data_IF_833721813318
#
_entry.id   IF_833721813318
#
_cell.length_a   1.000
_cell.length_b   1.000
_cell.length_c   1.000
_cell.angle_alpha   90.00
_cell.angle_beta   90.00
_cell.angle_gamma   90.00
#
_symmetry.space_group_name_H-M   'P 1'
#
loop_
_entity.id
_entity.type
_entity.pdbx_description
1 polymer ?
#
# COMPACT_ATOMS: atom_id res chain seq x y z
N UNK A 1 33.52 63.98 -53.28
CA UNK A 1 32.22 63.82 -52.96
C UNK A 1 32.17 62.64 -52.56
N UNK A 2 32.02 62.31 -51.37
CA UNK A 2 32.17 61.16 -50.53
C UNK A 2 30.36 60.67 -50.15
N UNK A 3 29.98 60.12 -49.81
CA UNK A 3 28.50 59.84 -49.93
C UNK A 3 28.48 58.71 -48.31
N UNK A 4 28.55 58.78 -47.22
CA UNK A 4 28.56 57.91 -46.45
C UNK A 4 27.01 57.83 -45.92
N UNK A 5 26.93 56.24 -46.41
CA UNK A 5 26.17 55.52 -46.06
C UNK A 5 25.79 54.92 -44.61
N UNK A 6 24.75 55.58 -43.67
CA UNK A 6 24.53 55.17 -42.57
C UNK A 6 22.94 53.82 -42.73
N UNK A 7 23.86 52.77 -41.62
CA UNK A 7 22.65 51.53 -41.62
C UNK A 7 22.39 51.93 -40.67
N UNK A 8 21.01 51.63 -40.00
CA UNK A 8 20.01 51.80 -39.36
C UNK A 8 20.43 50.24 -38.29
N UNK A 9 20.74 50.21 -37.09
CA UNK A 9 21.02 48.95 -36.47
C UNK A 9 19.69 48.73 -35.55
N UNK A 10 18.94 47.66 -36.03
CA UNK A 10 18.18 47.16 -35.47
C UNK A 10 18.36 46.62 -34.41
N UNK A 11 17.85 47.46 -33.29
CA UNK A 11 17.50 46.48 -31.94
C UNK A 11 16.36 45.13 -31.63
N UNK A 12 16.87 44.18 -31.91
CA UNK A 12 16.12 43.08 -31.41
C UNK A 12 16.35 43.08 -30.10
N UNK A 13 14.65 43.55 -29.13
CA UNK A 13 14.51 43.29 -28.18
C UNK A 13 14.03 41.74 -27.62
N UNK A 14 14.67 40.94 -26.95
CA UNK A 14 14.34 39.88 -27.07
C UNK A 14 13.66 39.95 -25.62
N UNK A 15 12.32 39.67 -25.35
CA UNK A 15 11.12 39.26 -24.39
C UNK A 15 11.62 38.20 -23.92
N UNK A 16 12.60 38.15 -22.82
CA UNK A 16 12.54 36.59 -22.06
C UNK A 16 10.89 36.77 -21.58
N UNK A 17 10.24 36.29 -21.89
CA UNK A 17 9.46 35.11 -21.39
C UNK A 17 10.18 34.38 -19.86
N UNK A 18 10.12 35.11 -18.55
CA UNK A 18 10.30 34.80 -17.29
C UNK A 18 9.10 33.28 -17.30
N UNK A 19 9.23 32.08 -17.56
CA UNK A 19 8.20 31.49 -17.17
C UNK A 19 8.49 31.77 -15.29
N UNK A 20 7.29 31.92 -14.60
CA UNK A 20 6.96 31.81 -13.30
C UNK A 20 6.91 30.46 -12.71
N UNK A 21 8.13 29.74 -12.23
CA UNK A 21 7.80 29.12 -11.38
C UNK A 21 7.47 28.63 -10.70
N UNK A 22 5.22 28.27 -10.35
CA UNK A 22 4.44 28.93 -9.26
C UNK A 22 5.27 28.02 -8.34
N UNK A 23 5.04 27.83 -7.11
CA UNK A 23 5.39 27.49 -6.11
C UNK A 23 4.48 26.42 -5.79
N UNK A 24 5.25 25.22 -5.73
CA UNK A 24 4.62 23.99 -5.90
C UNK A 24 3.77 24.12 -4.75
N UNK A 25 2.78 22.79 -4.95
CA UNK A 25 1.76 22.98 -3.45
C UNK A 25 1.89 21.92 -2.61
N UNK A 26 2.60 22.45 -1.17
CA UNK A 26 2.62 21.45 -0.54
C UNK A 26 1.61 20.70 0.27
N UNK A 27 2.11 18.97 0.27
CA UNK A 27 0.84 17.59 0.88
C UNK A 27 1.52 17.02 1.28
N UNK A 28 0.94 16.57 2.06
CA UNK A 28 1.42 15.04 2.46
C UNK A 28 0.81 14.07 2.07
N UNK A 29 1.57 12.78 2.14
CA UNK A 29 0.86 11.00 1.59
C UNK A 29 1.02 10.34 2.83
N UNK A 30 0.54 9.64 3.34
CA UNK A 30 0.61 8.51 4.53
C UNK A 30 1.04 7.29 4.07
N UNK A 31 1.55 6.61 4.46
CA UNK A 31 2.10 5.07 4.50
C UNK A 31 2.24 3.90 5.59
N UNK A 32 1.44 2.92 5.55
CA UNK A 32 1.28 2.05 6.25
C UNK A 32 2.81 1.57 6.97
N UNK A 33 3.12 1.89 8.49
CA UNK A 33 4.51 1.65 9.26
C UNK A 33 4.86 0.50 9.77
N UNK A 34 3.81 -0.51 8.89
CA UNK A 34 4.48 -1.91 9.51
C UNK A 34 3.44 -3.28 8.19
N UNK A 35 4.08 -2.49 7.29
CA UNK A 35 3.29 -3.85 5.84
C UNK A 35 4.22 -4.22 5.21
N UNK A 36 5.49 -4.45 5.59
CA UNK A 36 6.76 -5.19 4.73
C UNK A 36 6.28 -6.45 3.79
N UNK A 37 7.00 -6.54 2.76
CA UNK A 37 7.38 -5.32 2.04
C UNK A 37 6.73 -4.11 0.96
N UNK A 38 5.71 -4.18 1.79
CA UNK A 38 5.24 -2.99 0.30
C UNK A 38 5.28 -1.38 1.27
N UNK A 39 5.16 -1.57 2.44
CA UNK A 39 5.07 -0.01 3.30
C UNK A 39 5.65 0.06 4.77
N UNK A 40 6.55 0.12 5.41
CA UNK A 40 7.16 0.84 6.61
C UNK A 40 8.06 0.97 7.10
N UNK A 41 8.44 1.49 8.27
CA UNK A 41 9.84 2.13 8.76
C UNK A 41 11.16 1.13 9.18
N UNK A 42 12.12 1.43 8.49
CA UNK A 42 13.38 1.00 8.71
C UNK A 42 14.15 1.73 8.70
N UNK A 43 15.03 1.83 10.27
CA UNK A 43 16.04 3.04 10.20
C UNK A 43 15.42 4.18 10.54
N UNK A 44 14.04 4.31 10.93
CA UNK A 44 13.61 5.46 11.03
C UNK A 44 12.90 6.39 9.50
N UNK A 45 13.24 5.40 8.32
CA UNK A 45 12.90 5.89 6.86
C UNK A 45 11.63 5.28 6.69
N UNK A 46 10.53 5.57 6.11
CA UNK A 46 9.32 4.88 5.34
C UNK A 46 9.99 4.65 3.67
N UNK A 47 9.95 3.07 3.68
CA UNK A 47 10.48 1.90 2.74
C UNK A 47 9.67 1.38 2.22
N UNK A 48 9.60 0.82 1.33
CA UNK A 48 9.06 -0.51 0.52
C UNK A 48 8.15 0.14 -0.93
N UNK A 49 7.81 -1.57 -1.34
CA UNK A 49 7.39 -1.14 -2.56
C UNK A 49 6.27 -0.19 -2.84
N UNK A 50 5.25 0.29 -2.48
CA UNK A 50 4.36 1.12 -2.66
C UNK A 50 4.82 2.69 -2.54
N UNK A 51 5.64 2.52 -1.53
CA UNK A 51 6.40 3.69 -0.79
C UNK A 51 7.34 4.43 -2.38
N UNK A 52 8.39 3.56 -2.61
CA UNK A 52 8.97 3.76 -4.05
C UNK A 52 8.01 3.86 -5.25
N UNK A 53 6.75 2.93 -5.70
CA UNK A 53 5.83 3.82 -6.51
C UNK A 53 4.99 4.92 -6.41
N UNK A 54 4.90 5.58 -5.19
CA UNK A 54 4.13 6.51 -4.63
C UNK A 54 5.08 7.47 -5.07
N UNK A 55 6.60 7.53 -4.48
CA UNK A 55 7.87 8.74 -4.67
C UNK A 55 7.97 8.59 -5.86
N UNK A 56 8.56 7.77 -6.99
CA UNK A 56 8.78 7.89 -8.79
C UNK A 56 7.24 8.54 -8.93
N UNK A 57 6.35 7.98 -8.78
CA UNK A 57 5.08 8.75 -9.76
C UNK A 57 5.03 10.19 -8.98
N UNK A 58 5.38 10.90 -8.08
CA UNK A 58 5.20 12.24 -7.37
C UNK A 58 6.49 12.92 -8.08
N UNK A 59 7.48 12.32 -8.46
CA UNK A 59 8.76 13.11 -9.20
C UNK A 59 8.10 13.20 -10.35
N UNK A 60 7.31 12.84 -11.20
CA UNK A 60 6.65 13.36 -12.46
C UNK A 60 5.58 14.29 -12.50
N UNK A 61 5.07 14.83 -10.87
CA UNK A 61 4.00 16.05 -10.90
C UNK A 61 5.25 17.16 -10.26
N UNK A 62 5.67 17.94 -10.91
CA UNK A 62 6.67 19.11 -10.18
C UNK A 62 5.54 20.23 -9.48
N UNK A 63 4.50 20.32 -9.97
CA UNK A 63 3.81 21.38 -9.50
C UNK A 63 3.20 21.06 -7.98
N UNK A 64 3.64 19.61 -7.84
CA UNK A 64 3.16 19.28 -5.92
C UNK A 64 4.58 18.96 -5.49
N UNK A 65 4.62 19.71 -3.81
CA UNK A 65 5.85 18.71 -3.35
C UNK A 65 5.22 17.68 -2.13
N UNK A 66 5.61 16.93 -2.83
CA UNK A 66 4.54 15.08 -1.78
C UNK A 66 5.82 15.05 -0.97
N UNK A 67 5.48 15.06 0.32
CA UNK A 67 5.65 14.57 1.76
C UNK A 67 5.34 13.21 2.13
N UNK A 68 6.32 11.81 1.68
CA UNK A 68 5.54 10.82 2.55
C UNK A 68 5.93 10.69 3.63
N UNK A 69 5.03 9.98 4.34
CA UNK A 69 5.21 10.35 6.53
C UNK A 69 4.40 8.70 6.39
N UNK A 70 5.31 7.82 7.44
CA UNK A 70 4.94 6.96 8.22
C UNK A 70 3.46 6.97 8.93
N UNK A 71 2.43 6.31 9.20
CA UNK A 71 1.76 5.91 10.15
C UNK A 71 1.04 4.80 10.83
N UNK A 72 0.46 4.66 11.44
CA UNK A 72 0.03 3.49 11.80
C UNK A 72 -1.86 3.26 11.18
N UNK A 73 -1.64 2.02 10.56
CA UNK A 73 -2.39 1.94 9.64
C UNK A 73 -4.28 2.30 10.19
N UNK A 74 -4.33 1.81 11.29
CA UNK A 74 -6.31 2.54 11.30
C UNK A 74 -6.12 4.10 11.73
N UNK A 75 -5.33 4.74 12.15
CA UNK A 75 -4.93 5.71 12.28
C UNK A 75 -5.06 6.57 11.14
N UNK A 76 -4.33 6.01 10.31
CA UNK A 76 -4.32 6.60 8.25
C UNK A 76 -5.69 6.46 8.10
N UNK A 77 -6.31 5.33 8.36
CA UNK A 77 -7.87 4.78 7.81
C UNK A 77 -8.52 6.09 8.37
N UNK A 78 -8.75 6.01 9.57
CA UNK A 78 -9.30 7.43 10.36
C UNK A 78 -9.11 8.61 10.06
N UNK A 79 -8.17 9.25 9.46
CA UNK A 79 -7.49 10.48 9.22
C UNK A 79 -7.91 10.63 7.50
N UNK A 80 -8.06 9.45 6.75
CA UNK A 80 -9.14 9.72 5.48
C UNK A 80 -10.29 9.73 5.87
N UNK A 81 -10.97 9.56 6.97
CA UNK A 81 -12.43 9.49 7.06
C UNK A 81 -12.78 10.51 7.52
N UNK A 82 -11.83 11.36 8.15
CA UNK A 82 -12.11 12.60 9.01
C UNK A 82 -12.03 13.78 8.03
N UNK A 83 -10.77 13.40 7.25
CA UNK A 83 -10.49 14.52 5.96
C UNK A 83 -9.08 14.93 6.68
N UNK A 84 -8.43 14.64 7.44
CA UNK A 84 -7.13 15.57 8.35
C UNK A 84 -6.19 14.54 7.47
N UNK A 85 -6.00 13.49 6.99
CA UNK A 85 -5.24 13.30 5.66
C UNK A 85 -5.72 13.51 4.36
N UNK A 86 -4.49 13.83 3.29
CA UNK A 86 -5.31 13.97 1.75
C UNK A 86 -5.21 13.10 1.44
N UNK A 87 -4.44 11.90 1.90
CA UNK A 87 -4.00 11.08 1.14
C UNK A 87 -3.36 9.54 2.04
N UNK A 88 -3.60 8.27 1.53
CA UNK A 88 -3.33 7.10 2.34
C UNK A 88 -2.83 5.91 1.32
N UNK A 89 -1.71 5.01 1.20
CA UNK A 89 -1.39 3.89 0.82
C UNK A 89 -1.21 2.83 1.77
N UNK A 90 -1.55 1.30 1.40
CA UNK A 90 -2.63 0.84 0.16
C UNK A 90 -3.45 0.99 0.82
N UNK A 91 -4.58 1.31 0.58
CA UNK A 91 -5.97 0.58 1.50
C UNK A 91 -6.33 -0.07 -0.08
N UNK A 92 -6.90 -1.31 0.33
CA UNK A 92 -7.76 -2.13 -0.92
C UNK A 92 -8.91 -1.48 -1.51
N UNK A 93 -9.58 -1.89 -2.38
CA UNK A 93 -10.50 -0.82 -3.08
C UNK A 93 -12.30 -1.30 -2.83
N UNK A 94 -12.13 -1.25 -1.16
CA UNK A 94 -13.64 -2.26 -0.84
C UNK A 94 -14.59 -1.16 -0.88
N UNK A 95 -15.44 -0.21 -1.57
CA UNK A 95 -15.69 0.92 -1.71
C UNK A 95 -17.13 0.86 -0.72
N UNK A 96 -17.78 -0.26 -0.61
CA UNK A 96 -18.97 -0.44 0.43
C UNK A 96 -18.50 -0.31 1.85
N UNK A 97 -17.13 -0.59 1.94
CA UNK A 97 -16.75 -0.57 3.85
C UNK A 97 -16.07 0.98 3.45
N UNK A 98 -15.44 1.33 2.65
CA UNK A 98 -14.58 2.80 2.77
C UNK A 98 -15.09 3.66 1.89
N UNK A 99 -16.36 4.40 2.13
CA UNK A 99 -17.35 5.19 0.87
C UNK A 99 -16.50 6.49 1.21
N UNK A 100 -15.80 6.94 1.87
CA UNK A 100 -14.99 7.86 2.69
C UNK A 100 -13.37 8.03 1.68
N UNK A 101 -13.36 6.97 0.99
CA UNK A 101 -12.03 7.12 0.14
C UNK A 101 -12.41 6.52 -1.24
N UNK A 102 -11.24 7.96 -2.01
CA UNK A 102 -11.53 7.75 -3.48
C UNK A 102 -10.27 6.95 -4.00
N UNK A 103 -10.43 5.95 -4.60
CA UNK A 103 -9.18 5.03 -5.12
C UNK A 103 -8.23 5.72 -6.71
N UNK A 104 -7.02 5.76 -6.76
CA UNK A 104 -6.16 5.60 -7.99
C UNK A 104 -6.95 4.69 -8.82
N UNK A 105 -6.24 4.49 -9.89
CA UNK A 105 -5.56 3.51 -10.61
C UNK A 105 -5.07 2.21 -9.84
N UNK A 106 -5.43 1.07 -10.03
CA UNK A 106 -4.36 -0.08 -9.23
C UNK A 106 -3.03 0.25 -9.70
N UNK A 107 -1.93 0.45 -7.99
CA UNK A 107 -0.99 0.12 -8.08
C UNK A 107 -0.16 -0.92 -8.30
N UNK A 108 -0.41 -2.22 -7.84
CA UNK A 108 -0.09 -3.36 -7.56
C UNK A 108 -1.23 -4.42 -7.26
N UNK A 109 -1.45 -5.52 -7.76
CA UNK A 109 -2.13 -6.80 -7.33
C UNK A 109 -1.11 -7.92 -6.08
N UNK A 110 -1.85 -7.64 -5.15
CA UNK A 110 -1.72 -8.76 -4.44
C UNK A 110 -2.66 -9.71 -3.96
N UNK A 111 -1.76 -11.30 -3.79
CA UNK A 111 -2.72 -12.62 -3.53
C UNK A 111 -2.55 -12.63 -1.72
N UNK A 112 -4.06 -12.67 -1.52
CA UNK A 112 -4.22 -13.48 0.13
C UNK A 112 -4.03 -14.70 -0.10
N UNK A 113 -4.04 -15.05 0.97
CA UNK A 113 -3.61 -16.77 1.37
C UNK A 113 -4.05 -16.74 2.61
N UNK A 114 -4.42 -17.80 3.53
CA UNK A 114 -4.52 -18.37 4.41
C UNK A 114 -3.77 -19.22 4.94
N UNK A 115 -2.59 -19.26 5.51
CA UNK A 115 -1.43 -19.70 6.49
C UNK A 115 -2.39 -20.50 7.75
N UNK A 116 -1.89 -21.56 7.83
CA UNK A 116 -2.01 -22.64 9.31
C UNK A 116 -0.98 -23.19 9.91
N UNK A 117 -1.08 -23.36 10.74
CA UNK A 117 -0.27 -24.45 11.54
C UNK A 117 -0.21 -25.29 11.92
N UNK A 118 0.89 -26.17 11.34
CA UNK A 118 0.77 -27.65 11.21
C UNK A 118 0.27 -28.57 12.68
N UNK A 119 -0.28 -27.88 13.59
CA UNK A 119 -0.46 -28.92 15.10
C UNK A 119 -2.31 -28.63 14.21
N UNK A 120 -2.71 -27.48 13.85
CA UNK A 120 -4.04 -27.36 13.35
C UNK A 120 -4.59 -28.75 12.58
N UNK A 121 -3.24 -28.62 11.64
CA UNK A 121 -3.69 -29.31 10.27
C UNK A 121 -3.32 -30.46 10.88
N UNK A 122 -2.66 -31.45 11.45
CA UNK A 122 -2.70 -32.39 12.05
C UNK A 122 -3.90 -33.11 12.78
N UNK A 123 -4.82 -31.98 13.29
CA UNK A 123 -5.69 -32.70 13.38
C UNK A 123 -7.25 -32.10 12.96
N UNK A 124 -7.20 -31.36 11.81
CA UNK A 124 -8.27 -31.34 10.81
C UNK A 124 -7.49 -30.56 9.59
N UNK A 125 -8.34 -31.54 8.51
CA UNK A 125 -8.09 -31.96 7.28
C UNK A 125 -8.97 -30.38 6.57
N UNK A 126 -8.16 -29.58 5.79
CA UNK A 126 -8.93 -27.94 5.25
C UNK A 126 -9.00 -28.54 3.56
N UNK A 127 -9.73 -28.40 2.93
CA UNK A 127 -10.00 -28.85 1.54
C UNK A 127 -10.85 -27.27 0.93
N UNK A 128 -11.70 -26.89 1.57
CA UNK A 128 -12.50 -26.00 0.89
C UNK A 128 -12.45 -24.36 1.95
N UNK A 129 -12.18 -23.44 1.90
CA UNK A 129 -12.65 -22.19 2.17
C UNK A 129 -14.05 -21.64 2.19
N UNK A 130 -14.50 -20.80 2.45
CA UNK A 130 -14.22 -20.64 4.54
C UNK A 130 -15.26 -22.10 5.00
N UNK A 131 -15.69 -22.84 3.80
CA UNK A 131 -16.75 -24.10 4.97
C UNK A 131 -15.88 -24.79 5.86
N UNK A 132 -14.52 -25.57 5.73
CA UNK A 132 -13.92 -25.93 6.56
C UNK A 132 -13.51 -25.58 7.62
N UNK A 133 -13.23 -24.13 7.50
CA UNK A 133 -12.64 -23.44 8.57
C UNK A 133 -13.05 -22.82 9.92
N UNK A 134 -14.77 -23.35 9.78
CA UNK A 134 -15.66 -23.11 11.01
C UNK A 134 -14.91 -23.49 12.60
N UNK A 135 -15.17 -22.46 13.19
CA UNK A 135 -14.88 -22.30 14.31
C UNK A 135 -13.73 -22.29 15.04
N UNK A 136 -12.52 -22.05 13.46
CA UNK A 136 -11.23 -21.87 14.00
C UNK A 136 -10.88 -20.51 14.31
N UNK A 137 -9.95 -19.99 14.91
CA UNK A 137 -9.53 -18.81 15.10
C UNK A 137 -8.65 -18.04 14.16
N UNK A 138 -8.50 -17.43 13.36
CA UNK A 138 -8.01 -17.35 12.15
C UNK A 138 -7.30 -15.15 12.34
N UNK A 139 -6.31 -15.44 12.56
CA UNK A 139 -5.46 -13.89 12.71
C UNK A 139 -5.75 -13.20 11.40
N UNK A 140 -6.29 -11.97 11.63
CA UNK A 140 -5.86 -10.66 10.38
C UNK A 140 -5.18 -9.18 10.88
N UNK A 141 -4.84 -8.76 9.83
CA UNK A 141 -3.92 -7.40 10.64
C UNK A 141 -4.90 -6.55 10.72
N UNK A 142 -4.83 -5.43 11.72
CA UNK A 142 -5.68 -4.50 12.26
C UNK A 142 -6.45 -3.85 11.49
N UNK A 143 -7.31 -3.60 11.12
CA UNK A 143 -8.25 -2.62 10.03
C UNK A 143 -7.73 -3.00 8.71
N UNK A 144 -7.43 -4.24 8.35
CA UNK A 144 -7.24 -5.04 6.98
C UNK A 144 -8.19 -5.95 7.13
N UNK A 145 -9.33 -5.86 6.16
CA UNK A 145 -10.47 -6.36 5.52
C UNK A 145 -9.92 -7.83 4.86
N UNK A 146 -9.94 -9.19 4.79
CA UNK A 146 -9.70 -10.15 4.20
C UNK A 146 -10.69 -10.67 3.33
N UNK A 147 -11.59 -9.54 2.48
CA UNK A 147 -12.13 -10.21 1.69
C UNK A 147 -13.03 -8.79 1.47
N UNK A 148 -14.41 -9.08 0.84
CA UNK A 148 -15.90 -8.03 0.40
C UNK A 148 -16.37 -8.25 1.77
N UNK A 149 -17.83 -7.29 1.42
CA UNK A 149 -18.94 -7.90 2.26
C UNK A 149 -19.48 -9.26 2.21
N UNK A 150 -19.89 -9.70 1.54
CA UNK A 150 -19.86 -11.35 0.89
C UNK A 150 -18.82 -12.27 1.73
N UNK A 151 -17.98 -12.52 1.07
CA UNK A 151 -16.87 -12.72 2.24
C UNK A 151 -17.18 -12.75 3.75
N UNK A 152 -16.85 -11.76 4.13
CA UNK A 152 -17.46 -11.47 5.75
C UNK A 152 -18.53 -11.94 6.29
N UNK A 153 -19.99 -11.70 5.37
CA UNK A 153 -20.55 -12.42 5.62
C UNK A 153 -20.43 -13.69 5.75
N UNK A 154 -19.78 -14.83 4.75
CA UNK A 154 -19.56 -16.04 4.82
C UNK A 154 -18.64 -16.44 6.11
N UNK A 155 -17.90 -15.37 6.50
CA UNK A 155 -16.81 -15.73 7.83
C UNK A 155 -17.57 -16.08 8.87
N UNK A 156 -18.92 -14.91 8.91
CA UNK A 156 -19.58 -15.27 10.37
C UNK A 156 -20.69 -16.35 10.09
N UNK A 157 -21.51 -16.31 8.72
CA UNK A 157 -22.07 -17.81 8.59
C UNK A 157 -21.06 -18.99 9.39
N UNK A 158 -20.25 -19.22 8.58
CA UNK A 158 -19.49 -20.38 9.62
C UNK A 158 -18.73 -20.30 10.55
N UNK A 159 -18.90 -19.07 11.42
CA UNK A 159 -18.39 -19.10 13.01
C UNK A 159 -16.82 -18.99 12.76
N UNK A 160 -16.65 -18.39 12.43
CA UNK A 160 -14.81 -18.08 12.05
C UNK A 160 -14.66 -16.89 13.03
N UNK A 161 -13.96 -17.03 14.36
CA UNK A 161 -13.17 -16.21 15.12
C UNK A 161 -12.50 -15.25 14.11
N UNK A 162 -12.14 -14.13 14.05
CA UNK A 162 -11.28 -13.05 13.53
C UNK A 162 -10.19 -12.33 14.89
N UNK A 163 -9.48 -12.53 14.75
CA UNK A 163 -8.38 -12.10 15.70
C UNK A 163 -7.08 -11.36 15.72
N UNK A 164 -7.82 -10.13 15.21
CA UNK A 164 -6.86 -8.39 14.67
C UNK A 164 -6.11 -8.85 15.58
N UNK A 165 -4.39 -8.41 14.82
CA UNK A 165 -3.57 -8.00 15.58
C UNK A 165 -2.42 -7.31 14.85
N UNK A 166 -1.85 -6.17 15.78
CA UNK A 166 -0.97 -4.86 14.82
C UNK A 166 0.13 -6.46 13.69
N UNK A 167 0.03 -5.88 12.46
CA UNK A 167 1.29 -6.38 11.59
C UNK A 167 1.23 -7.96 11.34
N UNK A 168 2.09 -7.87 10.15
CA UNK A 168 2.21 -9.46 9.90
C UNK A 168 3.19 -10.32 10.88
N UNK A 169 3.98 -9.64 11.49
CA UNK A 169 4.94 -10.12 12.33
C UNK A 169 4.21 -10.56 13.89
N UNK A 170 3.14 -9.86 14.24
CA UNK A 170 2.47 -10.20 15.00
C UNK A 170 1.65 -11.54 14.97
N UNK A 171 1.26 -11.12 13.91
CA UNK A 171 -0.09 -12.29 13.56
C UNK A 171 0.63 -13.65 13.09
N UNK A 172 2.07 -13.56 12.42
CA UNK A 172 3.00 -14.95 12.37
C UNK A 172 3.40 -15.49 14.12
N UNK A 173 3.90 -14.61 14.77
CA UNK A 173 4.43 -14.68 15.79
C UNK A 173 3.19 -15.92 16.94
N UNK A 174 1.91 -15.54 16.43
CA UNK A 174 0.57 -15.69 17.20
C UNK A 174 0.58 -17.01 16.30
N UNK A 175 0.93 -17.70 14.99
CA UNK A 175 0.65 -19.04 14.22
C UNK A 175 1.48 -19.59 14.71
N UNK A 176 2.40 -19.02 15.08
CA UNK A 176 3.95 -20.07 15.10
C UNK A 176 3.72 -20.41 16.58
N UNK A 177 3.18 -19.65 17.53
CA UNK A 177 2.71 -20.47 18.90
C UNK A 177 1.88 -21.21 19.49
N UNK A 178 1.12 -21.14 17.93
CA UNK A 178 -0.36 -22.20 17.93
C UNK A 178 -0.91 -21.31 19.23
N UNK A 179 -0.78 -19.89 18.98
CA UNK A 179 -2.32 -18.70 20.00
C UNK A 179 -3.54 -18.50 18.84
N UNK A 180 -2.98 -18.69 17.35
CA UNK A 180 -4.52 -18.99 16.65
C UNK A 180 -3.79 -20.03 15.41
N UNK A 181 -5.20 -20.34 15.51
CA UNK A 181 -5.04 -21.94 14.34
C UNK A 181 -4.40 -21.51 12.57
N UNK A 182 -5.32 -19.96 12.21
CA UNK A 182 -4.78 -20.01 10.70
C UNK A 182 -4.38 -17.79 10.81
N UNK A 183 -3.85 -17.98 9.84
CA UNK A 183 -3.55 -16.28 9.31
C UNK A 183 -4.10 -16.32 7.77
N UNK A 184 -4.97 -15.22 7.71
CA UNK A 184 -5.09 -14.26 6.24
C UNK A 184 -4.39 -13.47 6.19
N UNK A 185 -3.06 -13.13 5.04
CA UNK A 185 -2.27 -12.34 4.62
C UNK A 185 -1.99 -12.27 3.46
N UNK A 186 -1.16 -11.56 2.89
CA UNK A 186 -0.84 -11.11 1.34
C UNK A 186 0.39 -12.74 1.51
N UNK A 187 0.59 -13.61 0.73
CA UNK A 187 1.92 -14.45 0.32
C UNK A 187 2.85 -13.49 0.71
N UNK A 188 2.95 -12.69 -0.31
CA UNK A 188 4.51 -11.85 -0.32
C UNK A 188 5.09 -11.37 1.08
N UNK A 189 4.23 -10.45 1.50
CA UNK A 189 3.89 -9.69 3.04
C UNK A 189 4.20 -10.84 4.45
N UNK A 190 3.70 -12.25 4.16
CA UNK A 190 4.11 -13.19 5.09
C UNK A 190 5.75 -13.82 5.03
N UNK A 191 5.73 -13.98 3.45
CA UNK A 191 7.02 -14.86 2.94
C UNK A 191 8.16 -14.19 3.35
N UNK A 192 8.17 -12.75 3.38
CA UNK A 192 9.08 -11.86 3.90
C UNK A 192 9.40 -11.76 4.97
N UNK A 193 8.03 -11.57 6.13
CA UNK A 193 8.23 -11.65 7.72
C UNK A 193 8.74 -12.98 7.90
N UNK A 194 8.32 -14.27 7.59
CA UNK A 194 9.11 -15.04 7.93
C UNK A 194 10.34 -15.58 7.74
N UNK A 195 10.93 -14.88 6.89
CA UNK A 195 12.45 -15.06 6.38
C UNK A 195 13.05 -14.28 7.16
N UNK A 196 12.51 -13.13 8.13
CA UNK A 196 12.93 -12.59 8.61
C UNK A 196 12.94 -12.96 9.84
N UNK A 197 11.83 -13.30 10.66
CA UNK A 197 12.07 -13.77 12.12
C UNK A 197 12.81 -15.11 11.94
N UNK A 198 12.72 -15.95 11.24
CA UNK A 198 14.03 -16.85 11.26
C UNK A 198 15.48 -16.51 11.08
N UNK A 199 15.79 -15.29 10.59
CA UNK A 199 17.38 -14.75 10.59
C UNK A 199 17.44 -14.10 11.90
N UNK A 200 16.03 -13.39 12.72
CA UNK A 200 16.19 -12.59 13.55
C UNK A 200 16.59 -13.69 15.15
N UNK A 201 15.36 -14.48 14.71
CA UNK A 201 15.03 -15.73 15.96
C UNK A 201 16.33 -16.41 16.83
N UNK A 202 16.10 -16.23 18.12
CA UNK A 202 17.51 -17.53 18.75
C UNK A 202 18.09 -18.29 18.23
N UNK A 203 18.63 -19.34 17.58
CA UNK A 203 19.21 -20.84 16.63
C UNK A 203 18.23 -21.65 17.73
N UNK A 204 17.28 -22.69 17.30
CA UNK A 204 16.41 -23.48 17.95
C UNK A 204 15.04 -23.51 18.34
N UNK A 205 14.63 -22.65 18.24
CA UNK A 205 13.57 -21.97 18.95
C UNK A 205 12.14 -22.78 18.04
N UNK A 206 11.57 -23.80 19.41
CA UNK A 206 10.88 -24.45 18.57
C UNK A 206 9.59 -23.56 17.87
N UNK A 207 9.50 -23.61 16.74
CA UNK A 207 8.50 -23.19 15.39
C UNK A 207 7.57 -24.21 15.01
N UNK A 208 6.67 -24.01 14.96
CA UNK A 208 5.40 -24.90 14.31
C UNK A 208 6.02 -24.46 12.60
N UNK A 209 5.63 -25.54 11.97
CA UNK A 209 5.86 -25.39 10.53
C UNK A 209 4.45 -24.62 9.85
N UNK A 210 4.12 -23.80 9.24
CA UNK A 210 3.09 -22.91 8.66
C UNK A 210 2.91 -23.65 7.02
N UNK A 211 2.02 -23.62 6.90
CA UNK A 211 1.39 -24.24 5.72
C UNK A 211 0.58 -23.17 4.58
N UNK A 212 0.66 -23.04 3.62
CA UNK A 212 -0.71 -22.50 2.81
C UNK A 212 -1.33 -23.62 2.85
N UNK A 213 -2.58 -22.77 3.10
CA UNK A 213 -4.02 -24.13 3.17
C UNK A 213 -5.42 -23.55 1.72
N UNK A 214 -5.41 -22.45 1.40
CA UNK A 214 -5.93 -21.94 0.42
C UNK A 214 -5.64 -20.57 -0.08
N UNK A 215 -6.31 -20.16 -1.42
CA UNK A 215 -5.73 -18.99 -2.03
C UNK A 215 -7.24 -18.33 -1.99
N UNK A 216 -7.17 -17.32 -2.17
CA UNK A 216 -7.80 -16.11 -1.66
C UNK A 216 -7.84 -15.59 -3.02
N UNK A 217 -9.27 -14.47 -3.21
CA UNK A 217 -9.06 -13.50 -4.13
C UNK A 217 -7.76 -12.41 -4.52
N UNK A 218 -7.59 -12.49 -5.46
CA UNK A 218 -6.03 -11.20 -5.65
C UNK A 218 -7.00 -9.89 -4.97
N UNK A 219 -5.79 -9.00 -4.20
CA UNK A 219 -6.38 -7.59 -3.86
C UNK A 219 -5.89 -6.36 -4.70
N UNK A 220 -6.27 -5.70 -5.04
CA UNK A 220 -5.59 -4.19 -5.60
C UNK A 220 -5.06 -3.55 -4.55
N UNK A 221 -3.83 -2.99 -4.25
CA UNK A 221 -3.76 -1.88 -3.80
C UNK A 221 -3.82 -0.66 -4.41
N UNK A 222 -4.22 0.55 -3.74
CA UNK A 222 -3.98 1.70 -4.82
C UNK A 222 -3.50 2.81 -3.17
N UNK A 223 -3.56 3.87 -4.57
CA UNK A 223 -3.33 5.29 -2.98
C UNK A 223 -4.79 5.78 -3.11
N UNK A 224 -5.43 5.53 -1.77
CA UNK A 224 -6.59 6.04 -1.27
C UNK A 224 -6.39 8.04 -1.13
N UNK A 225 -7.31 8.55 -1.30
CA UNK A 225 -8.01 9.72 -1.26
C UNK A 225 -8.81 9.80 -0.28
N UNK A 226 -8.64 10.94 0.55
CA UNK A 226 -10.29 11.47 1.35
C UNK A 226 -11.25 12.01 0.69
N UNK A 227 -12.39 11.48 0.63
CA UNK A 227 -13.74 12.36 -0.18
C UNK A 227 -13.76 13.48 0.79
N UNK A 228 -13.77 13.43 2.42
CA UNK A 228 -14.39 14.56 2.94
C UNK A 228 -13.75 15.80 2.64
N UNK A 229 -13.92 16.81 3.30
CA UNK A 229 -13.66 18.71 3.02
C UNK A 229 -12.86 18.89 1.82
N UNK A 230 -13.75 18.86 0.71
CA UNK A 230 -13.36 19.31 -0.44
C UNK A 230 -12.56 20.28 -0.89
N UNK A 231 -12.90 21.33 0.37
CA UNK A 231 -12.50 22.86 0.51
C UNK A 231 -11.21 22.34 0.71
N UNK A 232 -10.68 22.18 1.32
CA UNK A 232 -9.24 21.79 2.11
C UNK A 232 -8.50 21.32 1.29
N UNK A 233 -8.52 20.30 0.07
CA UNK A 233 -8.25 19.96 -1.32
C UNK A 233 -8.74 20.09 -2.70
N UNK A 234 -8.48 22.05 -2.77
CA UNK A 234 -8.74 21.87 -4.11
C UNK A 234 -8.75 21.66 -5.37
N UNK A 235 -7.07 20.92 -4.93
CA UNK A 235 -6.11 21.07 -6.25
C UNK A 235 -6.10 18.77 -6.04
N UNK A 236 -7.07 18.21 -5.12
CA UNK A 236 -7.64 16.86 -5.18
C UNK A 236 -7.89 16.17 -6.53
N UNK A 237 -8.68 17.11 -7.08
CA UNK A 237 -8.80 15.85 -8.61
C UNK A 237 -7.98 16.20 -9.51
N UNK A 238 -6.93 17.21 -9.82
CA UNK A 238 -5.94 17.33 -10.89
C UNK A 238 -4.72 16.46 -10.42
N UNK A 239 -4.61 16.38 -9.08
CA UNK A 239 -3.43 15.21 -8.17
C UNK A 239 -4.02 13.98 -8.80
N UNK A 240 -5.38 13.55 -8.45
CA UNK A 240 -6.23 12.17 -8.92
C UNK A 240 -5.42 11.53 -10.19
N UNK A 241 -5.74 12.96 -10.98
CA UNK A 241 -5.44 12.58 -12.74
C UNK A 241 -4.59 12.39 -13.30
N UNK A 242 -3.43 13.38 -12.54
CA UNK A 242 -1.99 13.10 -12.75
C UNK A 242 -1.24 12.20 -12.21
N UNK A 243 -1.78 11.97 -10.91
CA UNK A 243 -1.15 11.00 -10.81
C UNK A 243 -1.65 9.30 -11.01
N UNK A 244 -2.61 9.12 -11.44
CA UNK A 244 -3.35 8.18 -12.64
C UNK A 244 -2.49 7.84 -13.72
N UNK A 245 -2.02 9.20 -14.15
CA UNK A 245 -1.49 9.35 -15.61
C UNK A 245 0.08 8.55 -15.45
N UNK A 246 0.69 8.92 -14.51
CA UNK A 246 1.43 8.40 -14.12
C UNK A 246 1.99 7.07 -13.65
N UNK A 247 1.29 6.37 -13.17
CA UNK A 247 1.07 5.27 -12.59
C UNK A 247 0.70 4.18 -14.00
N UNK A 248 0.18 4.65 -14.54
CA UNK A 248 0.10 4.08 -16.48
C UNK A 248 1.07 3.91 -16.88
N UNK A 249 1.88 5.38 -16.73
CA UNK A 249 3.12 5.11 -17.79
C UNK A 249 4.05 4.42 -17.25
N UNK A 250 4.18 4.54 -15.82
CA UNK A 250 4.86 3.56 -14.80
C UNK A 250 4.71 1.84 -14.48
N UNK A 251 3.48 1.20 -15.48
CA UNK A 251 3.13 0.21 -15.44
C UNK A 251 3.59 -0.26 -16.83
N UNK A 252 2.88 1.08 -18.09
CA UNK A 252 3.43 0.35 -19.62
C UNK A 252 4.96 0.25 -19.67
N UNK A 253 6.31 1.13 -19.00
CA UNK A 253 6.98 0.96 -19.14
C UNK A 253 8.05 0.03 -18.55
N UNK A 254 7.14 -0.60 -17.28
CA UNK A 254 7.48 -1.48 -16.79
C UNK A 254 8.40 -1.31 -15.15
N UNK A 255 8.70 0.30 -14.85
CA UNK A 255 8.83 1.03 -13.75
C UNK A 255 8.59 -0.23 -12.44
N UNK A 256 7.29 0.24 -12.05
CA UNK A 256 6.79 -0.59 -11.32
C UNK A 256 7.39 -2.36 -10.90
N UNK A 257 7.51 -3.46 -12.49
CA UNK A 257 8.07 -4.57 -12.06
C UNK A 257 9.56 -4.22 -11.58
N UNK A 258 10.23 -3.09 -12.11
CA UNK A 258 11.55 -3.30 -11.97
C UNK A 258 11.45 -2.39 -10.09
N UNK A 259 11.09 -2.10 -9.74
CA UNK A 259 10.76 -1.80 -8.02
C UNK A 259 10.34 -3.09 -7.54
N UNK A 260 9.38 -3.72 -7.44
CA UNK A 260 8.89 -4.98 -7.40
C UNK A 260 10.43 -5.75 -7.44
N UNK A 261 10.71 -6.22 -8.14
CA UNK A 261 12.21 -6.91 -8.38
C UNK A 261 13.42 -6.73 -7.61
N UNK A 262 13.60 -5.13 -7.43
CA UNK A 262 14.45 -4.81 -6.47
C UNK A 262 14.44 -4.97 -5.24
N UNK A 263 12.97 -4.26 -4.70
CA UNK A 263 12.90 -4.82 -3.27
C UNK A 263 12.37 -6.26 -2.88
N UNK A 264 12.56 -7.67 -3.59
CA UNK A 264 13.04 -9.34 -3.33
C UNK A 264 14.35 -9.27 -3.61
N UNK A 265 14.83 -8.69 -4.11
CA UNK A 265 16.43 -9.07 -4.25
C UNK A 265 17.11 -8.98 -2.57
N UNK A 266 17.79 -10.55 -2.32
CA UNK A 266 18.00 -10.60 -0.80
C UNK A 266 19.16 -9.47 -0.36
#
# INVERSE_FOLDING_TARGET
MSRMLILPAALCLFIAAGARAGTAVPLVIYGDDDYPPYSYVENGQLKGIYTEIVREAAQSMPQYAVQLRPVPWKRGLLMLQTGEAFALYPPYSWRSERPYVRYSVPLLMEQLVVLCNQDMLARRKLRQWPADYGGLHIGVNAGFLPGDAGLMASLRAEKIVLDPAKGTRTNLLKLMRGRIDCYVSDRLSAQWELQRIRREGPPGTPMQAIEETAQLASQQGHLGFTAQRPAAYPYRDDFIAQFNAAIVRMQNSGAIRRIVDRALQP
#
